data_IF_670941820815
#
_entry.id   IF_670941820815
#
_cell.length_a   1.000
_cell.length_b   1.000
_cell.length_c   1.000
_cell.angle_alpha   90.00
_cell.angle_beta   90.00
_cell.angle_gamma   90.00
#
_symmetry.space_group_name_H-M   'P 1'
#
loop_
_entity.id
_entity.type
_entity.pdbx_description
1 polymer ?
#
# COMPACT_ATOMS: atom_id res chain seq x y z
N UNK A 1 -54.72 -44.53 31.87
CA UNK A 1 -52.96 -44.53 31.51
C UNK A 1 -52.81 -44.21 30.18
N UNK A 2 -51.95 -42.96 29.81
CA UNK A 2 -52.37 -43.24 28.76
C UNK A 2 -50.46 -42.39 28.55
N UNK A 3 -49.55 -42.91 28.30
CA UNK A 3 -48.26 -42.83 27.86
C UNK A 3 -47.81 -41.56 26.81
N UNK A 4 -47.48 -40.47 27.35
CA UNK A 4 -47.47 -39.25 26.79
C UNK A 4 -45.41 -39.47 26.50
N UNK A 5 -45.29 -40.01 25.27
CA UNK A 5 -44.12 -40.50 25.60
C UNK A 5 -43.15 -38.85 24.94
N UNK A 6 -42.45 -38.68 25.53
CA UNK A 6 -41.57 -37.78 25.38
C UNK A 6 -40.59 -37.83 24.47
N UNK A 7 -40.97 -37.10 22.87
CA UNK A 7 -40.19 -37.32 21.88
C UNK A 7 -38.82 -36.49 22.23
N UNK A 8 -37.45 -37.36 22.67
CA UNK A 8 -36.54 -37.33 22.82
C UNK A 8 -35.57 -37.15 22.03
N UNK A 9 -35.16 -35.75 21.41
CA UNK A 9 -34.15 -35.16 20.81
C UNK A 9 -32.85 -36.31 20.46
N UNK A 10 -32.68 -36.54 19.17
CA UNK A 10 -31.15 -37.32 19.26
C UNK A 10 -30.04 -36.38 19.76
N UNK A 11 -30.25 -35.09 19.96
CA UNK A 11 -29.00 -34.12 20.26
C UNK A 11 -28.57 -34.11 21.29
N UNK A 12 -30.11 -34.39 22.59
CA UNK A 12 -30.57 -34.25 24.08
C UNK A 12 -31.03 -33.02 23.98
N UNK A 13 -31.75 -32.21 23.50
CA UNK A 13 -32.55 -31.15 23.88
C UNK A 13 -34.01 -31.74 24.54
N UNK A 14 -34.41 -31.21 25.41
CA UNK A 14 -35.43 -31.45 26.36
C UNK A 14 -36.85 -30.64 26.27
N UNK A 15 -37.92 -31.00 25.55
CA UNK A 15 -39.25 -30.91 25.27
C UNK A 15 -40.39 -30.33 26.21
N UNK A 16 -40.42 -29.26 26.42
CA UNK A 16 -41.46 -28.62 27.72
C UNK A 16 -42.64 -28.56 27.25
N UNK A 17 -43.82 -28.82 27.69
CA UNK A 17 -45.57 -29.21 26.84
C UNK A 17 -46.06 -27.14 26.77
N UNK A 18 -46.18 -27.79 25.54
CA UNK A 18 -47.18 -26.27 25.22
C UNK A 18 -46.39 -24.82 24.42
N UNK A 19 -45.33 -24.65 24.83
CA UNK A 19 -44.46 -23.76 24.21
C UNK A 19 -42.72 -24.28 24.05
N UNK A 20 -42.74 -24.78 22.92
CA UNK A 20 -41.10 -24.92 22.71
C UNK A 20 -40.63 -25.27 21.21
N UNK A 21 -39.26 -24.99 21.13
CA UNK A 21 -38.96 -25.05 19.58
C UNK A 21 -39.02 -26.98 18.76
N UNK A 22 -39.33 -26.42 17.81
CA UNK A 22 -40.01 -27.92 16.88
C UNK A 22 -38.67 -29.02 17.36
N UNK A 23 -37.86 -29.76 18.10
CA UNK A 23 -37.23 -30.40 17.93
C UNK A 23 -36.77 -31.87 16.93
N UNK A 24 -37.62 -31.71 15.90
CA UNK A 24 -37.36 -32.41 14.35
C UNK A 24 -36.09 -31.32 13.71
N UNK A 25 -37.17 -30.05 13.92
CA UNK A 25 -36.24 -28.41 13.28
C UNK A 25 -35.02 -28.31 13.87
N UNK A 26 -34.42 -28.19 15.21
CA UNK A 26 -33.35 -28.19 16.05
C UNK A 26 -32.34 -29.69 15.33
N UNK A 27 -32.90 -30.72 15.13
CA UNK A 27 -31.78 -31.55 14.83
C UNK A 27 -31.83 -31.89 13.65
N UNK A 28 -32.80 -31.43 12.45
CA UNK A 28 -32.31 -31.18 11.14
C UNK A 28 -30.90 -29.93 10.93
N UNK A 29 -31.04 -29.05 11.96
CA UNK A 29 -30.19 -27.66 11.88
C UNK A 29 -28.72 -28.14 12.51
N UNK A 30 -29.09 -29.00 13.75
CA UNK A 30 -27.87 -29.83 14.05
C UNK A 30 -26.93 -30.86 13.51
N UNK A 31 -27.41 -31.27 12.52
CA UNK A 31 -27.26 -32.20 11.85
C UNK A 31 -26.05 -31.87 10.94
N UNK A 32 -26.77 -30.68 10.09
CA UNK A 32 -26.38 -29.85 9.18
C UNK A 32 -25.19 -29.17 9.73
N UNK A 33 -24.91 -28.60 10.82
CA UNK A 33 -23.69 -27.95 11.74
C UNK A 33 -22.48 -29.43 11.83
N UNK A 34 -23.00 -30.32 12.05
CA UNK A 34 -22.05 -30.66 12.66
C UNK A 34 -21.67 -31.74 11.09
N UNK A 35 -22.55 -32.01 9.90
CA UNK A 35 -21.40 -32.29 8.83
C UNK A 35 -21.12 -31.25 8.38
N UNK A 36 -21.26 -29.46 8.47
CA UNK A 36 -20.49 -28.56 7.85
C UNK A 36 -19.15 -28.52 8.82
N UNK A 37 -18.75 -28.75 10.18
CA UNK A 37 -17.93 -29.04 11.26
C UNK A 37 -17.33 -30.21 10.48
N UNK A 38 -17.67 -31.23 10.08
CA UNK A 38 -17.02 -32.78 9.99
C UNK A 38 -16.11 -32.48 8.31
N UNK A 39 -16.92 -31.71 7.32
CA UNK A 39 -16.47 -31.06 6.04
C UNK A 39 -14.91 -30.02 6.22
N UNK A 40 -15.70 -28.83 7.14
CA UNK A 40 -14.44 -28.04 7.45
C UNK A 40 -13.06 -28.89 8.34
N UNK A 41 -13.39 -29.80 9.06
CA UNK A 41 -12.70 -30.30 9.37
C UNK A 41 -11.80 -31.36 8.57
N UNK A 42 -11.96 -31.57 7.55
CA UNK A 42 -11.41 -32.77 6.18
C UNK A 42 -10.70 -31.84 5.52
N UNK A 43 -11.30 -30.38 4.85
CA UNK A 43 -10.73 -29.64 4.33
C UNK A 43 -9.17 -29.20 4.92
N UNK A 44 -9.58 -28.68 6.22
CA UNK A 44 -7.97 -28.40 7.46
C UNK A 44 -6.98 -29.05 7.23
N UNK A 45 -7.53 -30.46 7.74
CA UNK A 45 -6.74 -31.21 7.19
C UNK A 45 -5.65 -31.75 6.06
N UNK A 46 -6.67 -31.61 4.98
CA UNK A 46 -6.09 -31.06 3.37
C UNK A 46 -5.01 -30.43 3.15
N UNK A 47 -5.81 -29.04 3.75
CA UNK A 47 -4.55 -27.73 3.61
C UNK A 47 -3.40 -28.20 4.34
N UNK A 48 -3.73 -28.74 5.79
CA UNK A 48 -2.57 -28.70 6.40
C UNK A 48 -1.65 -29.79 5.64
N UNK A 49 -1.86 -30.52 5.02
CA UNK A 49 -1.11 -31.76 4.31
C UNK A 49 -0.29 -30.98 3.15
N UNK A 50 -0.95 -30.25 2.33
CA UNK A 50 -0.81 -29.34 1.02
C UNK A 50 0.48 -28.25 1.95
N UNK A 51 0.20 -27.39 2.82
CA UNK A 51 0.99 -26.75 3.62
C UNK A 51 2.39 -27.09 3.53
N UNK A 52 2.26 -28.16 4.26
CA UNK A 52 3.62 -28.91 4.48
C UNK A 52 4.29 -29.43 3.50
N UNK A 53 3.74 -30.37 2.49
CA UNK A 53 3.99 -30.03 1.10
C UNK A 53 5.01 -29.30 0.43
N UNK A 54 4.06 -27.92 0.58
CA UNK A 54 4.69 -26.61 -0.16
C UNK A 54 5.66 -26.36 0.59
N UNK A 55 5.86 -26.19 1.89
CA UNK A 55 6.75 -26.12 2.71
C UNK A 55 8.28 -26.56 2.52
N UNK A 56 7.80 -27.71 2.56
CA UNK A 56 8.87 -29.06 1.98
C UNK A 56 9.96 -28.43 0.50
N UNK A 57 8.92 -28.58 -0.75
CA UNK A 57 9.39 -27.80 -2.03
C UNK A 57 9.85 -26.66 -1.80
N UNK A 58 9.11 -25.48 -1.50
CA UNK A 58 9.65 -24.38 -1.16
C UNK A 58 11.69 -24.15 -0.69
N UNK A 59 11.68 -25.15 0.54
CA UNK A 59 13.01 -25.16 1.46
C UNK A 59 13.83 -25.60 0.05
N UNK A 60 13.51 -26.61 -0.66
CA UNK A 60 14.32 -27.36 -1.30
C UNK A 60 14.66 -26.81 -2.77
N UNK A 61 13.62 -25.35 -3.41
CA UNK A 61 13.70 -25.17 -3.90
C UNK A 61 14.71 -23.62 -3.56
N UNK A 62 14.76 -23.09 -2.43
CA UNK A 62 15.67 -22.11 -1.88
C UNK A 62 17.10 -22.50 -1.67
N UNK A 63 17.33 -24.36 -1.49
CA UNK A 63 18.73 -24.80 -0.98
C UNK A 63 19.34 -24.40 -3.05
N UNK A 64 18.16 -24.77 -3.73
CA UNK A 64 18.82 -25.12 -5.18
C UNK A 64 18.88 -23.55 -5.43
N UNK A 65 18.39 -22.25 -5.35
CA UNK A 65 18.18 -21.19 -6.28
C UNK A 65 19.62 -20.32 -5.17
N UNK A 66 19.94 -21.04 -3.24
CA UNK A 66 21.25 -20.35 -2.77
C UNK A 66 22.28 -21.11 -3.62
N UNK A 67 22.50 -22.96 -4.18
CA UNK A 67 23.27 -23.16 -5.17
C UNK A 67 23.57 -22.85 -6.02
N UNK A 68 22.38 -22.25 -6.87
CA UNK A 68 22.97 -21.35 -7.75
C UNK A 68 24.17 -19.78 -8.20
N UNK A 69 24.60 -20.04 -6.50
CA UNK A 69 25.42 -18.57 -6.86
C UNK A 69 24.66 -17.32 -7.28
N UNK A 70 26.07 -16.07 -7.26
CA UNK A 70 25.39 -15.26 -7.88
C UNK A 70 25.38 -16.09 -9.15
N UNK A 71 24.57 -14.91 -10.12
CA UNK A 71 24.43 -15.05 -11.68
C UNK A 71 25.60 -14.41 -12.52
N UNK A 72 26.88 -14.87 -12.21
CA UNK A 72 28.22 -14.45 -12.46
C UNK A 72 28.30 -14.74 -14.15
N UNK A 73 27.62 -13.98 -14.81
CA UNK A 73 27.82 -14.51 -16.65
C UNK A 73 29.51 -14.43 -16.91
N UNK A 74 29.97 -14.96 -16.14
CA UNK A 74 31.30 -14.94 -16.07
C UNK A 74 31.37 -16.34 -17.24
N UNK A 75 30.30 -16.86 -17.28
CA UNK A 75 30.13 -18.29 -18.07
C UNK A 75 30.14 -17.71 -19.38
N UNK A 76 29.66 -16.22 -19.95
CA UNK A 76 29.41 -15.68 -21.27
C UNK A 76 30.70 -15.73 -21.45
N UNK A 77 30.92 -16.04 -23.13
CA UNK A 77 32.14 -15.90 -23.76
C UNK A 77 32.18 -14.39 -23.67
N UNK A 78 33.88 -14.29 -23.84
CA UNK A 78 34.25 -12.73 -23.98
C UNK A 78 33.48 -11.61 -24.85
N UNK A 79 32.92 -11.85 -25.93
CA UNK A 79 32.10 -10.59 -26.64
C UNK A 79 30.87 -10.36 -25.24
N UNK A 80 30.17 -11.39 -25.13
CA UNK A 80 29.12 -11.29 -23.99
C UNK A 80 29.35 -10.43 -22.58
N UNK A 81 30.35 -10.66 -22.10
CA UNK A 81 30.84 -9.71 -20.89
C UNK A 81 31.00 -8.44 -21.41
N UNK A 82 31.78 -8.48 -22.82
CA UNK A 82 32.27 -7.04 -23.00
C UNK A 82 30.46 -5.97 -23.52
N UNK A 83 29.81 -6.89 -23.97
CA UNK A 83 28.76 -5.90 -24.22
C UNK A 83 27.65 -5.74 -22.64
N UNK A 84 27.71 -6.63 -21.73
CA UNK A 84 27.14 -6.49 -20.37
C UNK A 84 27.93 -5.19 -20.23
N UNK A 85 29.31 -5.11 -19.66
CA UNK A 85 29.94 -4.19 -19.19
C UNK A 85 29.54 -2.35 -20.07
N UNK A 86 29.72 -2.30 -21.52
CA UNK A 86 29.25 -1.83 -22.23
C UNK A 86 27.87 -1.49 -21.90
N UNK A 87 27.06 -1.81 -21.89
CA UNK A 87 25.63 -1.62 -21.47
C UNK A 87 25.30 -1.01 -20.25
N UNK A 88 26.46 -1.24 -18.99
CA UNK A 88 26.35 -0.63 -17.57
C UNK A 88 26.86 0.44 -17.76
N UNK A 89 27.75 0.65 -18.98
CA UNK A 89 28.44 2.23 -18.82
C UNK A 89 27.39 3.17 -19.57
N UNK A 90 26.66 2.62 -20.67
CA UNK A 90 26.13 2.95 -21.22
C UNK A 90 24.68 3.91 -20.21
N UNK A 91 24.26 2.54 -19.51
CA UNK A 91 23.06 3.30 -18.41
C UNK A 91 23.44 3.96 -17.70
N UNK A 92 24.91 4.13 -17.15
CA UNK A 92 25.24 4.96 -16.14
C UNK A 92 25.30 6.56 -16.65
N UNK A 93 25.74 6.17 -17.91
CA UNK A 93 26.28 7.79 -18.53
C UNK A 93 24.51 8.31 -18.95
N UNK A 94 23.81 7.73 -19.65
CA UNK A 94 22.41 7.97 -19.77
C UNK A 94 21.74 8.68 -18.35
N UNK A 95 22.03 7.79 -17.08
CA UNK A 95 21.47 8.30 -15.84
C UNK A 95 22.14 9.54 -15.27
N UNK A 96 23.13 10.01 -15.53
CA UNK A 96 24.04 10.90 -14.77
C UNK A 96 23.69 12.19 -15.64
N UNK A 97 23.50 11.78 -16.83
CA UNK A 97 23.44 12.87 -17.97
C UNK A 97 21.40 13.56 -17.60
N UNK A 98 20.72 12.64 -17.77
CA UNK A 98 19.17 12.69 -16.78
C UNK A 98 19.67 13.80 -15.47
N UNK A 99 19.85 13.20 -14.75
CA UNK A 99 20.75 13.63 -13.45
C UNK A 99 21.07 15.17 -13.80
N UNK A 100 22.03 16.03 -14.54
CA UNK A 100 22.39 16.57 -14.72
C UNK A 100 21.62 18.11 -15.06
N UNK A 101 20.94 17.04 -16.46
CA UNK A 101 19.56 17.88 -17.28
C UNK A 101 18.83 18.39 -16.01
N UNK A 102 18.50 17.33 -15.18
CA UNK A 102 17.20 17.77 -14.14
C UNK A 102 17.65 18.55 -13.12
N UNK A 103 18.87 18.77 -13.24
CA UNK A 103 19.50 19.81 -12.03
C UNK A 103 19.34 21.24 -12.44
N UNK A 104 19.87 21.38 -13.99
CA UNK A 104 19.88 22.47 -14.66
C UNK A 104 18.79 23.30 -14.87
N UNK A 105 17.37 22.33 -15.11
CA UNK A 105 15.94 22.61 -15.01
C UNK A 105 15.63 22.96 -13.90
N UNK A 106 15.92 22.64 -12.64
CA UNK A 106 15.54 23.02 -11.50
C UNK A 106 16.17 24.35 -10.99
N UNK A 107 17.61 24.52 -11.49
CA UNK A 107 18.12 25.79 -10.93
C UNK A 107 17.73 27.12 -11.39
N UNK A 108 17.41 26.39 -13.03
CA UNK A 108 16.92 27.70 -13.97
C UNK A 108 15.65 28.05 -13.38
N UNK A 109 14.72 27.45 -12.70
CA UNK A 109 13.52 27.76 -12.36
C UNK A 109 13.43 28.11 -11.25
N UNK A 110 14.56 27.83 -9.98
CA UNK A 110 14.73 28.79 -9.21
C UNK A 110 15.02 30.13 -9.24
N UNK A 111 15.87 30.32 -10.13
CA UNK A 111 16.50 31.73 -10.29
C UNK A 111 15.05 32.34 -11.29
N UNK A 112 14.58 32.01 -11.85
CA UNK A 112 13.51 31.82 -12.36
C UNK A 112 12.51 33.24 -11.27
N UNK A 113 12.07 32.42 -10.65
CA UNK A 113 11.46 32.42 -9.19
C UNK A 113 11.82 33.60 -8.12
N UNK A 114 13.29 33.43 -7.80
CA UNK A 114 13.98 34.25 -7.16
C UNK A 114 13.80 35.75 -7.77
N UNK A 115 14.03 35.53 -9.50
CA UNK A 115 13.67 37.17 -10.36
C UNK A 115 12.45 37.59 -10.01
N UNK A 116 11.67 37.11 -10.24
CA UNK A 116 9.87 37.30 -10.00
C UNK A 116 9.35 37.84 -8.83
N UNK A 117 10.20 37.14 -7.73
CA UNK A 117 10.22 37.61 -6.27
C UNK A 117 10.87 39.12 -6.32
N UNK A 118 11.53 39.27 -6.23
CA UNK A 118 12.37 40.71 -6.38
C UNK A 118 12.12 41.33 -6.83
N UNK A 119 11.28 41.51 -8.08
CA UNK A 119 10.63 42.44 -9.29
C UNK A 119 9.36 43.04 -8.13
N UNK A 120 8.39 41.86 -7.80
CA UNK A 120 7.63 41.64 -6.71
C UNK A 120 7.40 42.62 -5.65
N UNK A 121 8.61 42.61 -4.83
CA UNK A 121 8.69 43.19 -4.44
C UNK A 121 9.28 44.88 -4.27
N UNK A 122 10.37 44.54 -5.74
CA UNK A 122 10.55 46.20 -5.57
C UNK A 122 9.01 46.85 -5.66
N UNK A 123 8.12 46.16 -7.14
CA UNK A 123 7.37 46.91 -7.01
C UNK A 123 6.31 47.79 -5.73
N UNK A 124 6.07 45.94 -4.90
CA UNK A 124 5.19 46.51 -3.47
C UNK A 124 6.11 47.90 -2.68
N UNK A 125 7.28 47.71 -2.91
CA UNK A 125 7.69 48.86 -1.89
C UNK A 125 7.65 50.06 -2.64
N UNK A 126 7.79 50.39 -4.10
CA UNK A 126 7.56 51.56 -4.99
C UNK A 126 5.90 52.01 -4.93
N UNK A 127 5.01 50.90 -4.41
CA UNK A 127 3.77 50.82 -4.42
C UNK A 127 3.45 52.48 -2.98
N UNK A 128 3.88 50.98 -1.79
CA UNK A 128 4.00 51.81 -0.24
C UNK A 128 5.00 53.51 -0.20
N UNK A 129 5.65 53.38 -0.97
CA UNK A 129 6.11 54.60 -0.74
C UNK A 129 5.20 55.88 -1.52
N UNK A 130 4.53 55.73 -2.65
CA UNK A 130 4.21 56.50 -3.25
C UNK A 130 2.86 56.48 -2.41
N UNK A 131 2.67 55.88 -1.70
CA UNK A 131 1.11 55.50 -1.07
C UNK A 131 1.51 56.70 0.51
N UNK A 132 2.72 55.90 1.00
CA UNK A 132 3.26 57.07 2.09
C UNK A 132 3.41 58.42 2.03
N UNK A 133 3.27 58.86 0.75
CA UNK A 133 4.37 60.18 0.48
C UNK A 133 3.03 60.97 0.03
N UNK A 134 1.51 60.27 -0.58
CA UNK A 134 0.32 61.04 -0.28
C UNK A 134 -0.14 61.36 0.62
N UNK A 135 -0.09 60.18 1.94
CA UNK A 135 -0.21 60.54 3.15
C UNK A 135 0.15 61.79 3.73
N UNK A 136 1.36 61.49 3.45
CA UNK A 136 2.23 62.75 4.11
C UNK A 136 1.68 63.46 3.60
N UNK A 137 1.46 63.56 2.27
CA UNK A 137 1.15 65.49 1.47
C UNK A 137 -0.01 65.69 2.05
N UNK A 138 -1.36 64.92 2.44
CA UNK A 138 -2.89 64.82 2.87
C UNK A 138 -2.53 65.25 4.34
N UNK A 139 -1.91 64.85 4.83
CA UNK A 139 -1.72 65.39 6.41
C UNK A 139 -1.16 66.96 6.79
N UNK A 140 0.16 67.04 5.51
CA UNK A 140 0.62 68.72 5.54
C UNK A 140 -0.48 69.45 5.42
N UNK A 141 -1.39 69.33 4.10
CA UNK A 141 -2.28 70.14 3.38
C UNK A 141 -3.58 70.18 4.64
N UNK A 142 -4.02 69.12 5.11
CA UNK A 142 -4.87 69.63 6.30
C UNK A 142 -4.39 70.34 7.71
N UNK A 143 -3.00 69.99 8.07
CA UNK A 143 -2.53 71.50 9.15
C UNK A 143 -2.23 72.65 8.88
N UNK A 144 -2.35 73.16 7.37
CA UNK A 144 -2.36 74.29 6.44
C UNK A 144 -3.28 74.82 6.64
N UNK A 145 -4.30 73.99 7.05
CA UNK A 145 -6.19 74.96 6.85
C UNK A 145 -6.61 75.02 8.02
N UNK A 146 -5.95 74.31 9.32
CA UNK A 146 -6.31 74.89 10.84
C UNK A 146 -5.79 75.90 10.81
#
# INVERSE_FOLDING_TARGET
MGSTASSVSLHGFAVVRGRGYRPDQVNTHVDALFADRDAAWERAARLTVLARNMEAELAALRERAAGLGEQTYASLGEGARSLHEHGQQEARAVRERALQEAREQREAAQAYADGLLRDARAYADAVCGAAEEEARRRTEAARAEA
#
